data_IF_195156031782
#
_entry.id   IF_195156031782
#
_cell.length_a   1.000
_cell.length_b   1.000
_cell.length_c   1.000
_cell.angle_alpha   90.00
_cell.angle_beta   90.00
_cell.angle_gamma   90.00
#
_symmetry.space_group_name_H-M   'P 1'
#
loop_
_entity.id
_entity.type
_entity.pdbx_description
1 polymer ?
#
# COMPACT_ATOMS: atom_id res chain seq x y z
N UNK A 1 -3.36 -30.75 0.28
CA UNK A 1 -2.91 -29.96 1.17
C UNK A 1 -2.85 -29.89 2.36
N UNK A 2 -1.89 -29.95 2.98
CA UNK A 2 -1.46 -30.03 4.68
C UNK A 2 -2.64 -28.65 5.01
N UNK A 3 -2.52 -28.73 6.33
CA UNK A 3 -2.97 -27.71 7.09
C UNK A 3 -2.44 -26.21 6.74
N UNK A 4 -1.04 -26.56 6.90
CA UNK A 4 -0.50 -24.88 6.88
C UNK A 4 -0.49 -24.32 5.58
N UNK A 5 -0.40 -25.03 4.25
CA UNK A 5 -0.60 -24.97 3.35
C UNK A 5 -1.97 -23.84 3.04
N UNK A 6 -2.96 -24.12 3.41
CA UNK A 6 -4.20 -23.84 3.54
C UNK A 6 -4.35 -21.94 3.75
N UNK A 7 -3.28 -21.81 4.78
CA UNK A 7 -3.35 -20.51 4.90
C UNK A 7 -3.00 -19.40 3.83
N UNK A 8 -4.02 -18.51 3.33
CA UNK A 8 -4.17 -17.92 2.19
C UNK A 8 -4.26 -16.15 2.06
N UNK A 9 -3.96 -15.46 1.16
CA UNK A 9 -4.47 -13.87 1.66
C UNK A 9 -4.76 -14.01 -0.39
N UNK A 10 -5.61 -12.53 -0.26
CA UNK A 10 -6.68 -12.81 -0.83
C UNK A 10 -6.22 -11.19 -1.39
N UNK A 11 -5.64 -10.56 -2.63
CA UNK A 11 -5.01 -9.91 -2.89
C UNK A 11 -5.58 -9.35 -4.72
N UNK A 12 -5.96 -8.03 -4.89
CA UNK A 12 -6.56 -7.63 -6.11
C UNK A 12 -5.74 -6.32 -6.11
N UNK A 13 -5.65 -6.03 -8.17
CA UNK A 13 -4.64 -4.83 -8.33
C UNK A 13 -5.80 -4.40 -9.79
N UNK A 14 -5.39 -3.43 -10.29
CA UNK A 14 -6.17 -2.79 -11.82
C UNK A 14 -5.24 -2.56 -12.40
N UNK A 15 -5.81 -2.80 -13.72
CA UNK A 15 -4.67 -2.51 -15.04
C UNK A 15 -4.96 -1.91 -16.09
N UNK A 16 -4.24 -1.06 -16.41
CA UNK A 16 -4.99 -0.33 -17.69
C UNK A 16 -4.63 -0.94 -18.76
N UNK A 17 -5.73 -1.42 -19.83
CA UNK A 17 -6.13 -1.88 -20.89
C UNK A 17 -5.93 -0.67 -22.30
N UNK A 18 -5.36 -1.15 -23.18
CA UNK A 18 -5.94 -0.03 -24.70
C UNK A 18 -7.10 -0.62 -24.98
N UNK A 19 -8.28 0.01 -25.04
CA UNK A 19 -9.78 0.32 -25.57
C UNK A 19 -9.38 -0.31 -26.63
N UNK A 20 -10.01 -2.08 -27.18
CA UNK A 20 -9.92 -2.56 -28.45
C UNK A 20 -11.22 -3.36 -28.52
N UNK A 21 -11.89 -3.67 -29.55
CA UNK A 21 -12.50 -4.84 -29.66
C UNK A 21 -12.06 -5.80 -30.81
N UNK A 22 -12.40 -6.87 -30.61
CA UNK A 22 -12.04 -8.22 -31.32
C UNK A 22 -13.17 -9.02 -31.43
N UNK A 23 -13.34 -10.03 -32.05
CA UNK A 23 -14.40 -11.16 -32.56
C UNK A 23 -13.80 -12.80 -32.37
N UNK A 24 -14.41 -13.28 -30.69
CA UNK A 24 -14.00 -14.60 -30.32
C UNK A 24 -15.18 -15.12 -31.66
N UNK A 25 -14.07 -16.21 -32.25
CA UNK A 25 -15.18 -17.04 -33.30
C UNK A 25 -15.46 -18.30 -32.85
N UNK A 26 -14.90 -18.88 -31.45
CA UNK A 26 -15.07 -19.70 -31.46
C UNK A 26 -16.66 -19.37 -29.96
N UNK A 27 -16.29 -18.70 -29.30
CA UNK A 27 -17.65 -18.29 -28.61
C UNK A 27 -18.42 -17.17 -29.42
N UNK A 28 -18.32 -16.56 -30.61
CA UNK A 28 -19.14 -16.19 -31.53
C UNK A 28 -19.90 -14.74 -30.53
N UNK A 29 -18.91 -13.99 -29.84
CA UNK A 29 -18.99 -12.81 -29.46
C UNK A 29 -17.67 -11.75 -29.78
N UNK A 30 -18.56 -10.04 -29.46
CA UNK A 30 -17.09 -9.79 -29.68
C UNK A 30 -16.35 -9.77 -28.15
N UNK A 31 -15.46 -9.15 -28.18
CA UNK A 31 -14.81 -9.01 -26.66
C UNK A 31 -14.47 -7.79 -26.74
N UNK A 32 -14.04 -6.96 -25.86
CA UNK A 32 -13.48 -5.50 -25.81
C UNK A 32 -14.53 -4.65 -24.88
N UNK A 33 -15.66 -5.18 -24.36
CA UNK A 33 -16.86 -4.46 -23.78
C UNK A 33 -16.92 -5.12 -22.98
N UNK A 34 -17.43 -4.06 -21.57
CA UNK A 34 -17.87 -4.15 -19.65
C UNK A 34 -18.60 -5.70 -20.11
N UNK A 35 -17.79 -6.34 -19.42
CA UNK A 35 -18.48 -7.90 -18.72
C UNK A 35 -18.14 -8.54 -17.15
N UNK A 36 -19.42 -8.33 -16.77
CA UNK A 36 -19.20 -8.89 -15.33
C UNK A 36 -19.80 -10.34 -15.53
N UNK A 37 -19.36 -11.46 -16.47
CA UNK A 37 -19.74 -12.81 -16.49
C UNK A 37 -21.48 -13.10 -16.52
N UNK A 38 -22.15 -12.43 -16.07
CA UNK A 38 -23.55 -12.27 -16.06
C UNK A 38 -24.35 -11.00 -16.64
N UNK A 39 -23.81 -10.29 -16.89
CA UNK A 39 -24.19 -9.00 -17.67
C UNK A 39 -23.16 -8.40 -18.02
N UNK A 40 -23.55 -8.06 -19.66
CA UNK A 40 -22.39 -6.93 -20.47
C UNK A 40 -23.52 -5.94 -20.75
N UNK A 41 -22.53 -4.66 -20.69
CA UNK A 41 -22.86 -3.10 -20.99
C UNK A 41 -22.00 -2.82 -22.41
N UNK A 42 -22.42 -2.13 -23.07
CA UNK A 42 -22.28 -1.47 -24.19
C UNK A 42 -21.48 -0.37 -24.10
N UNK A 43 -20.03 -0.70 -23.06
CA UNK A 43 -18.95 0.56 -22.36
C UNK A 43 -17.58 -0.25 -23.13
N UNK A 44 -16.70 0.60 -23.97
CA UNK A 44 -15.45 0.16 -24.07
C UNK A 44 -14.89 -0.26 -22.80
N UNK A 45 -13.72 -1.34 -22.77
CA UNK A 45 -12.94 -1.70 -21.55
C UNK A 45 -11.97 -1.05 -21.94
N UNK A 46 -11.48 -0.45 -20.63
CA UNK A 46 -9.92 0.28 -20.56
C UNK A 46 -9.13 -0.25 -19.32
N UNK A 47 -10.03 -1.23 -18.53
CA UNK A 47 -9.24 -1.27 -17.24
C UNK A 47 -9.57 -2.92 -17.05
N UNK A 48 -8.63 -4.15 -16.60
CA UNK A 48 -8.48 -5.14 -16.39
C UNK A 48 -8.67 -5.33 -14.49
N UNK A 49 -9.65 -5.65 -13.85
CA UNK A 49 -9.39 -5.47 -12.25
C UNK A 49 -8.82 -7.46 -12.11
N UNK A 50 -8.15 -7.67 -11.13
CA UNK A 50 -7.85 -9.19 -11.39
C UNK A 50 -7.33 -9.67 -9.74
N UNK A 51 -8.12 -10.64 -9.12
CA UNK A 51 -8.11 -11.04 -8.17
C UNK A 51 -7.43 -12.36 -8.13
N UNK A 52 -6.23 -12.71 -7.23
CA UNK A 52 -5.36 -13.34 -6.60
C UNK A 52 -5.26 -14.18 -5.36
N UNK A 53 -5.44 -15.36 -5.56
CA UNK A 53 -4.86 -15.71 -4.21
C UNK A 53 -3.40 -16.32 -3.85
N UNK A 54 -3.21 -16.10 -2.96
CA UNK A 54 -1.58 -16.28 -2.58
C UNK A 54 -1.69 -17.30 -1.28
N UNK A 55 -1.10 -18.05 -1.47
CA UNK A 55 -0.53 -19.28 0.06
C UNK A 55 0.76 -18.58 0.84
N UNK A 56 0.30 -18.56 2.17
CA UNK A 56 1.24 -18.07 2.40
C UNK A 56 2.66 -18.64 3.27
N UNK A 57 2.29 -19.93 3.32
CA UNK A 57 3.20 -21.12 3.43
C UNK A 57 4.54 -21.63 2.34
N UNK A 58 3.69 -21.73 1.24
CA UNK A 58 4.40 -22.61 0.06
C UNK A 58 4.39 -21.34 -0.91
N UNK A 59 3.84 -20.26 -0.83
CA UNK A 59 4.04 -19.21 -2.03
C UNK A 59 3.29 -19.29 -3.01
N UNK A 60 2.49 -20.48 -3.36
CA UNK A 60 1.63 -20.57 -4.37
C UNK A 60 0.76 -19.53 -4.68
N UNK A 61 0.81 -19.16 -6.17
CA UNK A 61 -0.60 -18.03 -6.49
C UNK A 61 -1.41 -18.72 -7.75
N UNK A 62 -2.37 -18.44 -7.46
CA UNK A 62 -3.90 -18.22 -7.97
C UNK A 62 -4.69 -17.30 -8.63
N UNK A 63 -4.70 -16.87 -9.85
CA UNK A 63 -5.24 -15.64 -10.39
C UNK A 63 -6.64 -16.32 -10.26
N UNK A 64 -7.56 -15.80 -9.60
CA UNK A 64 -8.86 -16.45 -9.44
C UNK A 64 -10.08 -16.24 -10.09
N UNK A 65 -9.83 -14.75 -10.12
CA UNK A 65 -10.99 -13.61 -11.22
C UNK A 65 -10.95 -12.82 -11.42
N UNK A 66 -11.37 -12.47 -12.81
CA UNK A 66 -10.94 -11.27 -13.30
C UNK A 66 -12.15 -10.10 -14.10
N UNK A 67 -12.30 -9.21 -13.98
CA UNK A 67 -13.37 -8.45 -13.81
C UNK A 67 -13.06 -7.37 -15.22
N UNK A 68 -13.36 -7.01 -16.36
CA UNK A 68 -13.36 -5.80 -17.60
C UNK A 68 -14.72 -4.52 -17.01
N UNK A 69 -13.33 -3.39 -16.84
CA UNK A 69 -14.10 -2.24 -16.89
C UNK A 69 -14.30 -0.91 -17.94
N UNK A 70 -15.12 -0.33 -18.08
CA UNK A 70 -14.91 0.98 -18.26
C UNK A 70 -14.38 2.33 -17.26
N UNK A 71 -13.24 2.40 -17.52
CA UNK A 71 -12.46 3.61 -15.61
C UNK A 71 -12.45 2.59 -14.69
N UNK A 72 -12.40 3.23 -13.69
CA UNK A 72 -12.25 3.06 -12.28
C UNK A 72 -13.50 2.10 -11.92
N UNK A 73 -13.52 0.58 -11.11
CA UNK A 73 -15.24 0.28 -10.98
C UNK A 73 -15.95 0.98 -9.87
N UNK A 74 -16.77 1.11 -9.92
CA UNK A 74 -17.44 1.68 -8.30
C UNK A 74 -17.45 1.01 -7.18
N UNK A 75 -17.34 1.54 -6.14
CA UNK A 75 -16.66 0.85 -4.63
C UNK A 75 -17.50 -0.27 -4.43
N UNK A 76 -19.34 -0.47 -4.58
CA UNK A 76 -19.78 -0.80 -4.36
C UNK A 76 -20.06 -2.43 -4.61
N UNK A 77 -20.10 -2.07 -6.54
CA UNK A 77 -19.44 -3.47 -7.15
C UNK A 77 -18.36 -4.15 -6.88
N UNK A 78 -16.59 -3.06 -6.78
CA UNK A 78 -15.85 -3.82 -5.87
C UNK A 78 -15.81 -4.81 -4.22
N UNK A 79 -16.99 -4.20 -3.85
CA UNK A 79 -16.84 -4.95 -2.54
C UNK A 79 -17.95 -6.40 -2.57
N UNK A 80 -18.67 -5.78 -3.94
CA UNK A 80 -19.62 -7.28 -4.14
C UNK A 80 -18.41 -8.37 -4.70
N UNK A 81 -18.00 -8.14 -5.54
CA UNK A 81 -16.39 -8.96 -5.94
C UNK A 81 -16.30 -9.26 -4.98
N UNK A 82 -15.35 -8.65 -4.09
CA UNK A 82 -14.51 -8.81 -3.08
C UNK A 82 -15.35 -10.26 -1.97
N UNK A 83 -16.60 -10.44 -1.67
CA UNK A 83 -17.19 -10.71 -0.68
C UNK A 83 -17.61 -12.17 -1.67
N UNK A 84 -17.72 -11.97 -3.26
CA UNK A 84 -18.06 -12.88 -3.84
C UNK A 84 -16.56 -14.39 -4.20
N UNK A 85 -15.53 -13.50 -4.22
CA UNK A 85 -14.21 -14.03 -4.47
C UNK A 85 -13.84 -15.37 -2.99
N UNK A 86 -14.09 -13.97 -1.88
CA UNK A 86 -14.15 -14.01 -0.85
C UNK A 86 -14.69 -15.88 -0.49
N UNK A 87 -16.05 -15.76 -0.69
CA UNK A 87 -16.86 -16.81 -0.76
C UNK A 87 -16.53 -17.75 -0.57
N UNK A 88 -15.86 -17.98 -2.42
CA UNK A 88 -15.41 -19.31 -3.48
C UNK A 88 -14.52 -20.02 -2.46
N UNK A 89 -13.23 -18.81 -2.09
CA UNK A 89 -11.88 -19.14 -1.41
C UNK A 89 -12.57 -20.03 -0.05
N UNK A 90 -13.21 -19.27 1.19
CA UNK A 90 -13.45 -19.97 2.13
C UNK A 90 -14.46 -21.79 2.04
N UNK A 91 -15.23 -21.26 0.91
CA UNK A 91 -16.38 -22.67 0.80
C UNK A 91 -15.51 -23.43 0.04
N UNK A 92 -14.15 -23.42 -0.82
CA UNK A 92 -13.38 -24.50 -1.30
C UNK A 92 -11.83 -24.75 -0.22
N UNK A 93 -12.35 -24.67 1.48
CA UNK A 93 -11.87 -25.29 2.11
C UNK A 93 -10.67 -24.27 2.45
N UNK A 94 -10.56 -23.68 2.02
CA UNK A 94 -9.01 -22.51 2.35
C UNK A 94 -9.17 -21.78 3.34
N UNK A 95 -8.24 -21.16 4.28
CA UNK A 95 -7.96 -20.78 5.12
C UNK A 95 -7.48 -18.83 4.78
N UNK A 96 -8.86 -18.34 4.96
CA UNK A 96 -8.66 -16.90 3.62
C UNK A 96 -8.48 -15.65 5.55
N UNK A 97 -7.19 -14.66 4.94
CA UNK A 97 -6.57 -14.93 6.76
C UNK A 97 -6.37 -13.13 6.42
N UNK A 98 -6.12 -12.20 5.28
CA UNK A 98 -5.91 -11.36 5.03
C UNK A 98 -6.56 -11.07 4.04
N UNK A 99 -6.23 -9.70 3.47
CA UNK A 99 -6.57 -9.16 2.68
C UNK A 99 -5.16 -8.15 1.81
N UNK A 100 -4.82 -8.11 0.66
CA UNK A 100 -3.59 -7.22 0.19
C UNK A 100 -4.17 -6.00 -0.63
N UNK A 101 -4.16 -4.76 -0.86
CA UNK A 101 -5.16 -4.24 -1.99
C UNK A 101 -3.41 -2.70 -1.70
N UNK A 102 -3.88 -2.22 -2.77
CA UNK A 102 -3.23 -0.73 -2.98
C UNK A 102 -4.03 0.59 -2.34
N UNK A 103 -3.28 1.17 -1.46
CA UNK A 103 -3.98 2.46 -0.70
C UNK A 103 -4.80 3.44 -1.79
N UNK A 104 -5.10 3.46 -2.86
CA UNK A 104 -6.05 4.04 -3.63
C UNK A 104 -7.13 4.41 -2.84
N UNK A 105 -7.82 5.66 -3.66
CA UNK A 105 -9.39 5.89 -3.16
C UNK A 105 -10.24 4.87 -2.77
N UNK A 106 -10.72 3.81 -3.66
CA UNK A 106 -11.32 3.26 -4.00
C UNK A 106 -11.74 2.05 -3.76
N UNK A 107 -9.87 1.42 -3.19
CA UNK A 107 -9.68 0.37 -2.33
C UNK A 107 -10.08 0.73 -0.70
N UNK A 108 -9.28 1.90 -0.53
CA UNK A 108 -9.61 2.13 0.93
C UNK A 108 -11.33 2.22 1.18
N UNK A 109 -11.98 3.01 0.52
CA UNK A 109 -13.40 3.24 0.47
C UNK A 109 -14.00 1.18 0.57
N UNK A 110 -13.53 0.65 -0.13
CA UNK A 110 -14.57 -0.63 -0.24
C UNK A 110 -13.80 -1.27 0.87
N UNK A 111 -13.21 -1.31 1.40
CA UNK A 111 -12.25 -1.35 3.12
C UNK A 111 -12.86 -1.16 3.94
N UNK A 112 -13.45 0.36 3.72
CA UNK A 112 -13.69 0.92 5.61
C UNK A 112 -15.06 0.54 4.97
N UNK A 113 -16.15 0.16 3.88
CA UNK A 113 -17.64 -0.34 3.85
C UNK A 113 -17.24 -1.59 4.84
N UNK A 114 -16.68 -2.76 4.67
CA UNK A 114 -16.58 -4.07 5.11
C UNK A 114 -16.43 -3.52 6.21
N UNK A 115 -15.36 -2.81 6.66
CA UNK A 115 -14.92 -2.73 8.31
C UNK A 115 -16.31 -2.38 9.05
N UNK A 116 -16.99 -1.08 8.04
CA UNK A 116 -18.03 -0.73 8.58
C UNK A 116 -19.48 -1.65 8.96
N UNK A 117 -19.36 -2.56 7.76
CA UNK A 117 -20.52 -3.68 7.79
C UNK A 117 -20.07 -4.99 9.28
N UNK A 118 -18.81 -5.08 9.17
CA UNK A 118 -18.50 -6.11 10.64
C UNK A 118 -18.34 -5.43 11.54
N UNK A 119 -18.45 -3.96 12.00
CA UNK A 119 -18.24 -3.11 13.09
C UNK A 119 -19.84 -3.34 13.57
N UNK A 120 -20.79 -3.36 12.95
CA UNK A 120 -22.14 -3.08 12.78
C UNK A 120 -22.59 -4.67 13.28
N UNK A 121 -21.98 -5.53 12.69
CA UNK A 121 -22.37 -7.29 13.23
C UNK A 121 -21.77 -7.56 14.75
N UNK A 122 -20.05 -7.30 15.17
CA UNK A 122 -19.73 -7.18 16.42
C UNK A 122 -20.55 -6.71 17.37
N UNK A 123 -21.20 -4.91 17.13
CA UNK A 123 -21.77 -4.69 17.86
C UNK A 123 -23.23 -5.26 18.15
N UNK A 124 -23.68 -5.74 17.47
CA UNK A 124 -24.92 -6.62 17.81
C UNK A 124 -24.84 -8.03 18.63
N UNK A 125 -23.39 -8.77 18.24
CA UNK A 125 -23.05 -9.78 19.23
C UNK A 125 -22.73 -9.38 20.69
N UNK A 126 -22.70 -8.04 21.04
CA UNK A 126 -22.27 -7.44 22.01
C UNK A 126 -20.73 -7.83 22.20
N UNK A 127 -19.83 -7.81 20.98
CA UNK A 127 -18.39 -8.26 21.04
C UNK A 127 -17.36 -7.01 20.49
N UNK A 128 -15.96 -7.22 21.02
CA UNK A 128 -15.31 -5.97 20.37
C UNK A 128 -14.51 -5.60 19.18
N UNK A 129 -14.71 -4.92 18.50
CA UNK A 129 -14.18 -4.91 17.12
C UNK A 129 -13.08 -4.40 17.44
N UNK A 130 -12.07 -4.90 16.69
CA UNK A 130 -10.88 -4.61 16.42
C UNK A 130 -10.36 -3.75 14.88
N UNK A 131 -11.50 -3.26 14.15
CA UNK A 131 -10.81 -3.09 13.02
C UNK A 131 -10.64 -4.09 11.57
N UNK A 132 -11.00 -5.44 11.69
CA UNK A 132 -10.96 -6.38 11.03
C UNK A 132 -12.13 -6.66 10.10
N UNK A 133 -12.55 -7.49 8.91
CA UNK A 133 -13.66 -7.50 8.08
C UNK A 133 -13.91 -8.79 8.37
N UNK A 134 -15.38 -9.28 8.51
CA UNK A 134 -16.09 -10.52 8.64
C UNK A 134 -16.76 -11.18 7.29
N UNK A 135 -16.16 -12.16 6.82
CA UNK A 135 -17.25 -13.35 5.82
C UNK A 135 -17.42 -14.21 5.94
N UNK A 136 -18.22 -14.83 5.94
CA UNK A 136 -18.46 -16.67 6.58
C UNK A 136 -18.20 -17.30 7.14
N UNK A 137 -18.39 -15.98 8.68
CA UNK A 137 -17.97 -15.85 10.24
C UNK A 137 -16.29 -16.20 10.28
N UNK A 138 -15.17 -15.69 9.32
CA UNK A 138 -13.77 -15.77 9.03
C UNK A 138 -13.55 -14.14 9.28
N UNK A 139 -12.81 -14.11 10.33
CA UNK A 139 -12.07 -12.90 10.70
C UNK A 139 -10.85 -12.65 9.92
N UNK A 140 -11.00 -11.38 8.77
CA UNK A 140 -9.73 -10.98 7.60
C UNK A 140 -8.96 -9.99 7.55
N UNK A 141 -8.05 -9.85 7.66
CA UNK A 141 -7.31 -8.86 8.21
C UNK A 141 -7.39 -8.02 7.05
N UNK A 142 -7.62 -6.44 6.85
CA UNK A 142 -7.27 -5.75 5.79
C UNK A 142 -5.67 -5.22 5.67
N UNK A 143 -4.77 -5.22 4.70
CA UNK A 143 -3.36 -4.82 4.46
C UNK A 143 -3.07 -4.00 3.40
N UNK A 144 -2.21 -3.26 3.54
CA UNK A 144 -1.99 -2.03 2.40
C UNK A 144 -0.80 -3.43 1.84
N UNK A 145 -0.54 -2.46 -0.11
CA UNK A 145 0.69 -2.76 -0.20
C UNK A 145 1.87 -1.87 -0.02
N UNK A 146 2.97 -2.27 0.51
CA UNK A 146 3.83 -1.86 1.51
C UNK A 146 4.89 -0.75 0.56
N UNK A 147 5.42 -1.40 -0.94
CA UNK A 147 5.72 -0.34 -1.70
C UNK A 147 5.00 1.16 -2.18
N UNK A 148 3.28 0.42 -2.18
CA UNK A 148 2.74 1.81 -2.57
C UNK A 148 2.30 2.69 -1.30
N UNK A 149 2.46 2.27 -0.15
CA UNK A 149 2.69 3.39 0.89
C UNK A 149 4.07 4.08 1.15
N UNK A 150 4.87 3.55 0.95
CA UNK A 150 6.25 4.06 0.92
C UNK A 150 6.34 5.10 -0.24
N UNK A 151 5.96 4.78 -1.36
CA UNK A 151 5.45 5.45 -2.68
C UNK A 151 5.00 7.10 -1.60
N UNK A 152 3.46 6.68 -1.13
CA UNK A 152 2.58 7.69 -0.64
C UNK A 152 3.30 8.53 0.28
N UNK A 153 4.21 8.41 1.21
CA UNK A 153 4.52 8.53 2.31
C UNK A 153 6.06 9.85 1.34
N UNK A 154 6.27 9.37 0.59
CA UNK A 154 7.52 10.22 -0.05
C UNK A 154 7.02 11.02 -0.96
N UNK A 155 5.86 10.86 -1.87
CA UNK A 155 4.90 11.78 -2.62
C UNK A 155 4.52 13.43 -1.76
N UNK A 156 3.80 12.44 -0.97
CA UNK A 156 3.44 13.61 0.23
C UNK A 156 4.56 14.36 1.32
N UNK A 157 5.30 14.23 1.52
CA UNK A 157 6.40 15.25 2.17
C UNK A 157 7.46 15.94 1.21
N UNK A 158 7.32 15.19 -0.44
CA UNK A 158 7.75 16.07 -1.41
C UNK A 158 6.88 17.46 -1.73
N UNK A 159 5.39 17.32 -1.22
CA UNK A 159 4.59 18.55 -0.98
C UNK A 159 4.49 19.48 -0.09
N UNK A 160 4.27 18.37 0.24
CA UNK A 160 3.62 18.80 2.68
C UNK A 160 5.04 18.59 3.63
N UNK A 161 4.89 18.96 4.36
CA UNK A 161 5.99 19.12 5.57
C UNK A 161 4.92 17.73 6.69
N UNK A 162 5.63 17.12 7.14
CA UNK A 162 5.01 15.87 8.00
C UNK A 162 5.66 15.77 9.66
N UNK A 163 4.33 16.40 10.11
CA UNK A 163 4.25 16.42 11.08
C UNK A 163 4.21 14.95 12.63
N UNK A 164 5.20 14.93 13.67
CA UNK A 164 4.86 13.57 14.24
C UNK A 164 5.35 13.78 14.86
N UNK A 165 5.51 12.95 16.32
CA UNK A 165 5.50 13.06 17.86
C UNK A 165 4.83 14.06 18.53
N UNK A 166 2.95 14.16 17.89
CA UNK A 166 2.20 15.22 18.61
C UNK A 166 1.62 14.09 19.56
N UNK A 167 2.28 14.51 20.41
CA UNK A 167 1.97 14.65 22.49
C UNK A 167 1.12 16.17 22.71
N UNK A 168 0.48 16.02 23.26
CA UNK A 168 -0.42 16.94 23.97
C UNK A 168 1.08 17.74 24.70
N UNK A 169 1.40 19.18 24.76
CA UNK A 169 2.18 20.00 25.31
C UNK A 169 3.43 20.19 25.02
N UNK A 170 4.17 18.91 23.88
CA UNK A 170 5.39 19.43 23.32
C UNK A 170 5.52 20.00 22.13
N UNK A 171 6.68 20.53 21.81
CA UNK A 171 6.87 21.80 20.21
C UNK A 171 6.53 20.74 19.61
N UNK A 172 5.99 21.19 18.37
CA UNK A 172 5.39 20.71 17.35
C UNK A 172 6.59 20.22 15.93
N UNK A 173 6.98 18.99 15.93
CA UNK A 173 7.84 18.25 15.08
C UNK A 173 7.28 18.14 13.63
N UNK A 174 8.51 18.74 12.91
CA UNK A 174 8.18 18.55 11.42
C UNK A 174 9.43 18.28 10.45
N UNK A 175 8.70 17.09 9.64
CA UNK A 175 9.58 16.24 8.61
C UNK A 175 9.91 17.35 7.21
N UNK A 176 10.93 18.12 6.69
CA UNK A 176 10.63 18.63 5.11
C UNK A 176 11.24 18.17 4.38
N UNK A 177 10.69 17.86 3.19
CA UNK A 177 11.64 17.49 2.02
C UNK A 177 12.88 18.33 1.87
N UNK A 178 12.86 20.18 1.99
CA UNK A 178 14.08 20.66 2.02
C UNK A 178 15.05 20.58 2.54
N UNK A 179 15.37 19.12 3.71
CA UNK A 179 15.70 19.04 4.46
C UNK A 179 17.17 17.54 3.84
N UNK A 180 16.56 16.65 3.02
CA UNK A 180 16.85 15.86 2.12
C UNK A 180 17.41 16.59 0.93
N UNK A 181 16.94 17.67 0.20
CA UNK A 181 17.37 18.24 -0.86
C UNK A 181 18.98 18.80 -0.09
N UNK A 182 18.81 19.47 1.11
CA UNK A 182 19.94 20.51 1.56
C UNK A 182 21.33 18.73 1.89
N UNK A 183 20.84 18.28 2.73
CA UNK A 183 21.57 16.55 2.72
C UNK A 183 21.74 16.12 1.02
N UNK A 184 21.14 15.77 0.11
CA UNK A 184 21.57 15.64 -1.23
C UNK A 184 22.78 16.48 -1.71
N UNK A 185 22.70 17.82 -1.47
CA UNK A 185 23.72 19.14 -1.62
C UNK A 185 24.51 18.94 -1.04
N UNK A 186 24.96 18.77 0.31
CA UNK A 186 26.25 18.98 0.87
C UNK A 186 26.73 17.20 0.94
N UNK A 187 26.26 16.51 0.44
CA UNK A 187 26.79 15.36 0.05
C UNK A 187 27.59 15.31 -1.26
N UNK A 188 26.93 15.97 -2.37
CA UNK A 188 27.77 16.45 -3.60
C UNK A 188 29.05 16.97 -3.52
N UNK A 189 28.69 18.05 -1.93
CA UNK A 189 30.37 18.88 -1.92
C UNK A 189 31.54 18.48 -1.00
N UNK A 190 31.14 17.44 -0.46
CA UNK A 190 32.27 16.47 0.68
C UNK A 190 33.12 16.03 -0.84
N UNK A 191 34.41 16.72 -0.11
CA UNK A 191 35.58 17.22 -0.81
C UNK A 191 36.85 15.92 -0.85
N UNK A 192 36.22 14.45 -1.06
CA UNK A 192 37.24 13.35 -0.80
C UNK A 192 36.14 12.20 -1.43
N UNK A 193 35.05 11.98 -1.22
CA UNK A 193 34.09 10.78 -1.61
C UNK A 193 32.17 11.36 -1.11
N UNK A 194 31.52 11.03 -1.75
CA UNK A 194 29.93 11.16 -1.57
C UNK A 194 29.62 9.98 -0.46
N UNK A 195 29.04 10.43 0.64
CA UNK A 195 28.66 9.26 1.57
C UNK A 195 27.10 8.71 0.93
N UNK A 196 26.34 9.25 -0.23
CA UNK A 196 25.23 8.98 -0.45
C UNK A 196 25.23 8.46 -2.01
N UNK A 197 26.14 7.60 -2.70
CA UNK A 197 26.63 7.69 -3.59
C UNK A 197 25.75 6.84 -5.05
N UNK A 198 24.72 6.91 -3.96
CA UNK A 198 23.33 5.66 -4.47
C UNK A 198 21.93 6.83 -4.94
N UNK A 199 22.02 8.23 -4.64
CA UNK A 199 21.33 9.14 -4.32
C UNK A 199 21.57 9.98 -5.60
N UNK A 200 20.67 10.50 -6.06
CA UNK A 200 20.76 10.99 -7.98
C UNK A 200 20.01 11.88 -7.47
N UNK A 201 19.84 12.92 -8.31
CA UNK A 201 18.75 14.14 -8.97
C UNK A 201 17.44 13.64 -9.02
N UNK A 202 17.23 12.07 -9.68
CA UNK A 202 16.27 11.92 -9.81
C UNK A 202 15.44 11.28 -8.45
N UNK A 203 16.30 11.10 -7.41
CA UNK A 203 15.72 11.18 -6.03
C UNK A 203 14.94 12.13 -5.27
N UNK A 204 15.73 13.59 -5.52
CA UNK A 204 15.50 14.47 -4.22
C UNK A 204 14.50 15.68 -5.59
N UNK A 205 15.62 16.27 -6.47
CA UNK A 205 15.12 17.31 -7.14
C UNK A 205 13.59 17.07 -7.74
N UNK A 206 12.66 17.93 -7.40
CA UNK A 206 11.07 17.58 -7.38
C UNK A 206 10.80 17.30 -9.29
N UNK A 207 11.42 18.14 -9.95
CA UNK A 207 11.02 18.19 -11.23
C UNK A 207 11.55 16.77 -12.14
N UNK A 208 12.64 16.07 -11.40
CA UNK A 208 13.27 14.95 -12.16
C UNK A 208 12.55 13.66 -11.05
N UNK A 209 12.01 13.63 -10.37
CA UNK A 209 11.54 12.56 -9.57
C UNK A 209 10.31 12.03 -10.16
N UNK A 210 10.53 10.66 -10.35
CA UNK A 210 9.40 9.92 -10.48
C UNK A 210 8.54 9.40 -9.39
N UNK A 211 7.16 9.95 -9.38
CA UNK A 211 6.29 9.29 -8.62
C UNK A 211 5.96 7.73 -8.44
N UNK A 212 6.45 7.00 -9.93
CA UNK A 212 6.06 5.81 -9.39
C UNK A 212 7.06 4.69 -9.26
N UNK A 213 8.73 5.27 -9.29
CA UNK A 213 9.62 4.60 -9.14
C UNK A 213 9.79 4.35 -7.59
N UNK A 214 9.08 2.87 -6.84
CA UNK A 214 9.25 2.45 -5.65
C UNK A 214 10.70 2.54 -5.06
N UNK A 215 11.88 2.31 -5.90
CA UNK A 215 13.33 2.13 -5.57
C UNK A 215 14.20 3.58 -4.84
N UNK A 216 13.36 4.77 -5.43
CA UNK A 216 13.83 5.89 -5.09
C UNK A 216 13.13 6.45 -4.48
N UNK A 217 11.84 6.33 -3.85
CA UNK A 217 11.30 6.63 -2.73
C UNK A 217 11.91 5.68 -1.40
N UNK A 218 11.89 4.60 -1.72
CA UNK A 218 13.10 3.29 -0.86
C UNK A 218 14.10 4.07 -0.33
N UNK A 219 14.98 4.48 -1.01
CA UNK A 219 16.17 4.99 -1.12
C UNK A 219 16.16 6.10 -0.16
N UNK A 220 15.70 6.78 -0.85
CA UNK A 220 15.27 8.14 -0.44
C UNK A 220 14.96 8.22 1.63
N UNK A 221 14.08 7.37 1.59
CA UNK A 221 13.58 7.08 2.81
C UNK A 221 14.68 5.85 3.71
N UNK A 222 15.57 5.92 3.40
CA UNK A 222 16.68 4.88 3.68
C UNK A 222 17.24 5.75 5.46
N UNK A 223 17.86 4.52 5.76
CA UNK A 223 18.75 4.62 7.08
C UNK A 223 20.01 5.13 6.94
N UNK A 224 20.39 5.25 5.39
CA UNK A 224 21.69 6.20 5.24
C UNK A 224 21.42 7.89 5.01
N UNK A 225 20.19 8.06 4.46
CA UNK A 225 19.78 9.11 4.47
C UNK A 225 19.77 10.28 5.47
N UNK A 226 19.09 8.75 6.79
CA UNK A 226 18.69 9.32 7.79
C UNK A 226 20.21 9.70 8.82
N UNK A 227 20.76 8.52 8.47
CA UNK A 227 22.51 8.79 9.37
C UNK A 227 23.18 9.89 9.00
N UNK A 228 23.03 10.19 7.07
CA UNK A 228 23.88 11.42 6.87
C UNK A 228 23.29 12.45 7.34
N UNK A 229 22.14 12.76 7.49
CA UNK A 229 21.51 14.24 8.70
C UNK A 229 21.80 14.30 9.34
N UNK A 230 21.44 13.01 10.20
CA UNK A 230 22.01 12.77 11.51
C UNK A 230 23.24 13.28 12.14
N UNK A 231 23.94 12.98 11.22
CA UNK A 231 25.50 13.26 11.62
C UNK A 231 26.02 14.44 11.69
N UNK A 232 25.85 15.00 10.27
CA UNK A 232 25.67 17.13 9.75
C UNK A 232 25.34 17.39 10.39
N UNK A 233 24.26 17.26 11.39
CA UNK A 233 22.92 17.90 12.30
C UNK A 233 23.96 18.62 13.90
N UNK A 234 24.97 17.04 14.23
CA UNK A 234 25.76 17.10 15.40
C UNK A 234 27.07 18.16 15.12
N UNK A 235 27.55 17.93 13.65
CA UNK A 235 28.97 18.30 13.64
C UNK A 235 29.09 19.33 13.21
N UNK A 236 27.84 20.47 12.43
CA UNK A 236 27.95 21.64 12.55
C UNK A 236 26.69 22.30 13.21
N UNK A 237 27.30 22.84 14.67
CA UNK A 237 26.67 23.76 15.63
C UNK A 237 26.49 24.53 15.06
N UNK A 238 25.92 25.22 13.82
CA UNK A 238 25.13 26.56 13.10
C UNK A 238 24.70 26.67 11.24
N UNK A 239 24.53 25.49 10.61
CA UNK A 239 24.45 25.50 9.40
C UNK A 239 23.28 24.96 9.12
N UNK A 240 22.39 23.49 9.78
CA UNK A 240 20.84 22.87 9.39
C UNK A 240 20.02 23.70 10.51
N UNK A 241 20.78 24.37 11.46
CA UNK A 241 19.35 25.42 12.71
C UNK A 241 18.34 25.48 12.50
N UNK A 242 18.21 26.06 10.67
CA UNK A 242 17.38 26.99 10.63
C UNK A 242 15.91 26.11 10.36
N UNK A 243 16.03 24.69 10.13
CA UNK A 243 14.62 23.87 9.76
C UNK A 243 14.75 22.44 10.26
N UNK A 244 13.73 22.87 11.66
CA UNK A 244 13.20 21.65 12.27
C UNK A 244 14.31 20.35 12.18
N UNK A 245 15.06 19.59 12.95
CA UNK A 245 16.02 18.62 13.09
C UNK A 245 15.25 17.33 13.32
N UNK A 246 14.28 17.13 13.28
CA UNK A 246 13.83 16.22 13.65
C UNK A 246 13.63 14.78 12.32
N UNK A 247 13.70 15.33 11.38
CA UNK A 247 13.76 14.41 10.26
C UNK A 247 14.35 12.75 10.29
N UNK A 248 15.60 13.28 10.85
CA UNK A 248 16.59 11.96 10.85
C UNK A 248 16.22 10.94 12.16
N UNK A 249 15.48 11.14 13.51
CA UNK A 249 14.71 10.79 13.96
C UNK A 249 13.49 9.57 13.47
N UNK A 250 12.83 10.37 12.54
CA UNK A 250 11.68 10.40 11.75
C UNK A 250 12.48 8.97 10.82
N UNK A 251 13.12 9.18 10.08
CA UNK A 251 13.78 8.13 9.28
C UNK A 251 14.48 7.40 9.66
N UNK A 252 15.37 7.03 11.04
CA UNK A 252 15.27 6.31 11.93
C UNK A 252 14.54 5.58 12.50
N UNK A 253 13.62 6.01 13.31
CA UNK A 253 12.38 5.22 13.87
C UNK A 253 11.31 4.65 12.92
N UNK A 254 10.95 5.92 12.25
CA UNK A 254 10.09 5.74 11.01
C UNK A 254 9.92 5.54 9.72
N UNK A 255 11.04 5.31 9.74
CA UNK A 255 11.42 4.75 7.78
C UNK A 255 10.85 3.32 7.68
N UNK A 256 11.97 2.36 6.96
CA UNK A 256 11.47 1.03 6.25
C UNK A 256 10.63 0.33 7.94
N UNK A 257 10.92 0.71 9.07
CA UNK A 257 10.74 0.22 10.22
C UNK A 257 8.84 0.68 11.10
N UNK A 258 8.53 1.27 9.94
CA UNK A 258 7.19 1.91 9.90
C UNK A 258 5.81 0.90 9.67
N UNK A 259 6.39 -0.47 8.78
CA UNK A 259 5.57 -1.14 8.29
C UNK A 259 5.56 -2.44 8.97
N UNK A 260 6.67 -2.76 10.19
CA UNK A 260 6.88 -4.00 10.90
C UNK A 260 6.40 -3.36 12.10
N UNK A 261 6.22 -2.59 12.44
CA UNK A 261 6.21 -2.26 14.09
C UNK A 261 5.04 -1.19 14.28
N UNK A 262 4.09 -0.59 13.74
CA UNK A 262 3.25 -0.13 14.39
C UNK A 262 1.88 -0.44 13.54
N UNK A 263 1.69 -1.21 12.27
CA UNK A 263 0.27 -2.15 12.35
C UNK A 263 0.47 -3.13 13.67
N UNK A 264 -0.84 -3.51 14.64
CA UNK A 264 -1.04 -4.02 15.43
C UNK A 264 -1.16 -5.61 15.06
N UNK A 265 -0.26 -6.37 15.11
CA UNK A 265 -0.05 -7.77 14.85
C UNK A 265 -0.20 -8.62 15.54
N UNK A 266 -1.80 -8.39 15.66
CA UNK A 266 -2.58 -9.56 15.83
C UNK A 266 -2.50 -10.91 15.23
N UNK A 267 -1.36 -10.91 15.41
CA UNK A 267 -0.95 -12.50 14.86
C UNK A 267 -0.50 -13.17 16.41
N UNK A 268 -0.45 -12.93 17.36
CA UNK A 268 -0.29 -13.61 18.60
C UNK A 268 -1.33 -14.74 18.79
N UNK A 269 -2.29 -14.15 18.29
CA UNK A 269 -3.97 -14.93 18.83
C UNK A 269 -3.87 -16.08 17.79
N UNK A 270 -3.64 -16.40 16.71
CA UNK A 270 -4.10 -17.03 15.45
C UNK A 270 -3.36 -18.35 15.87
N UNK A 271 -2.27 -18.89 16.29
CA UNK A 271 -1.44 -19.59 16.43
C UNK A 271 -0.95 -20.14 17.69
N UNK A 272 -2.61 -20.47 18.52
CA UNK A 272 -2.60 -21.83 19.32
C UNK A 272 -4.02 -22.47 19.07
#
# INVERSE_FOLDING_TARGET
MKQKDKLCILMWDEMLLQPHLDYDMKKKHIIGFEDFGGRRNALFVDHALVFMVRGIQSGWKLPLAYYFCDGATKTDQLVKWIKTVSTIIIDSGLNLVAFVCKDGKRDLAAVNKLKLEAAKQMLRLGERYCGDIIIKNRTIIPLYNPPCLIKGIRNNLLNYDLEFDCAEEQERKFASWQIIEQAYHMDLTHSMYRLMPKITTEHVIKDKVSIKKVKHAAQVLSMTMGGFIHHHTKLEGKRLYKYNINIHRWLAHYGLLFFFEKFPLGLSKVLK
#
